data_IF_801628250013
#
_entry.id   IF_801628250013
#
_cell.length_a   1.000
_cell.length_b   1.000
_cell.length_c   1.000
_cell.angle_alpha   90.00
_cell.angle_beta   90.00
_cell.angle_gamma   90.00
#
_symmetry.space_group_name_H-M   'P 1'
#
loop_
_entity.id
_entity.type
_entity.pdbx_description
1 polymer ?
#
# COMPACT_ATOMS: atom_id res chain seq x y z
N UNK A 1 -14.03 -15.51 -1.25
CA UNK A 1 -13.13 -14.35 -1.33
C UNK A 1 -11.74 -14.45 -0.22
N UNK A 2 -12.19 -14.53 1.32
CA UNK A 2 -11.41 -13.84 2.19
C UNK A 2 -10.64 -15.18 3.16
N UNK A 3 -11.18 -16.20 2.39
CA UNK A 3 -10.46 -17.42 2.94
C UNK A 3 -8.71 -18.10 1.92
N UNK A 4 -9.25 -17.61 0.57
CA UNK A 4 -8.24 -17.64 -0.58
C UNK A 4 -7.03 -16.53 0.11
N UNK A 5 -7.37 -15.60 0.45
CA UNK A 5 -6.70 -13.94 0.84
C UNK A 5 -5.89 -14.52 1.90
N UNK A 6 -6.28 -15.10 3.26
CA UNK A 6 -5.87 -15.63 4.18
C UNK A 6 -4.60 -16.53 3.67
N UNK A 7 -4.77 -17.73 2.86
CA UNK A 7 -4.18 -18.75 2.37
C UNK A 7 -2.98 -18.16 1.64
N UNK A 8 -3.60 -17.54 0.28
CA UNK A 8 -2.54 -16.99 -0.31
C UNK A 8 -1.63 -16.12 0.90
N UNK A 9 -1.65 -15.31 1.57
CA UNK A 9 -0.98 -14.14 2.63
C UNK A 9 0.03 -15.24 3.25
N UNK A 10 -0.35 -15.97 3.94
CA UNK A 10 0.38 -17.29 4.98
C UNK A 10 0.84 -17.87 3.81
N UNK A 11 0.83 -18.99 2.78
CA UNK A 11 1.37 -19.60 2.02
C UNK A 11 2.01 -19.51 0.99
N UNK A 12 1.66 -18.53 0.04
CA UNK A 12 1.78 -18.07 -1.37
C UNK A 12 0.94 -18.55 -1.99
N UNK A 13 1.21 -18.23 -3.40
CA UNK A 13 0.71 -18.96 -4.53
C UNK A 13 0.68 -20.50 -4.95
N UNK A 14 2.23 -20.81 -4.64
CA UNK A 14 2.29 -22.32 -4.96
C UNK A 14 2.01 -23.47 -3.80
N UNK A 15 1.83 -23.03 -2.37
CA UNK A 15 1.37 -23.26 -1.56
C UNK A 15 0.42 -23.39 -0.80
N UNK A 16 -0.89 -22.78 -1.77
CA UNK A 16 -2.03 -22.76 -1.86
C UNK A 16 -3.03 -23.94 -2.83
N UNK A 17 -3.80 -24.89 -1.95
CA UNK A 17 -4.42 -25.45 -2.80
C UNK A 17 -5.86 -25.43 -3.30
N UNK A 18 -6.91 -25.63 -3.98
CA UNK A 18 -8.11 -25.59 -4.00
C UNK A 18 -9.11 -26.18 -3.45
N UNK A 19 -8.69 -27.53 -2.70
CA UNK A 19 -8.69 -28.14 -0.97
C UNK A 19 -8.74 -27.24 -0.14
N UNK A 20 -7.55 -26.90 0.06
CA UNK A 20 -7.37 -26.14 1.22
C UNK A 20 -8.37 -24.78 1.21
N UNK A 21 -8.78 -23.90 0.43
CA UNK A 21 -9.53 -23.03 0.73
C UNK A 21 -10.75 -23.19 0.59
N UNK A 22 -11.53 -24.77 0.11
CA UNK A 22 -12.61 -25.06 0.06
C UNK A 22 -12.67 -25.99 1.98
N UNK A 23 -11.86 -26.78 2.25
CA UNK A 23 -11.86 -26.74 3.75
C UNK A 23 -12.16 -25.40 4.83
N UNK A 24 -10.99 -24.29 4.11
CA UNK A 24 -11.02 -23.08 5.07
C UNK A 24 -12.64 -22.30 5.32
N UNK A 25 -12.75 -22.47 3.60
CA UNK A 25 -14.36 -21.74 3.54
C UNK A 25 -15.42 -21.92 3.87
N UNK A 26 -15.66 -23.58 4.11
CA UNK A 26 -16.75 -24.13 4.35
C UNK A 26 -17.65 -24.59 2.74
N UNK A 27 -16.72 -23.86 1.78
CA UNK A 27 -17.55 -24.01 0.42
C UNK A 27 -16.83 -25.67 -0.21
N UNK A 28 -17.90 -26.06 -1.01
CA UNK A 28 -17.19 -27.04 -1.59
C UNK A 28 -15.98 -26.77 -3.12
N UNK A 29 -15.22 -27.36 -3.24
CA UNK A 29 -14.27 -27.17 -4.09
C UNK A 29 -14.85 -27.15 -6.22
N UNK A 30 -16.15 -28.14 -6.14
CA UNK A 30 -16.61 -27.63 -7.30
C UNK A 30 -17.73 -26.40 -7.19
N UNK A 31 -18.15 -25.77 -6.30
CA UNK A 31 -18.55 -24.59 -6.13
C UNK A 31 -17.42 -23.46 -6.10
N UNK A 32 -16.28 -23.72 -5.86
CA UNK A 32 -15.25 -22.65 -6.04
C UNK A 32 -15.01 -22.61 -7.47
N UNK A 33 -14.69 -24.11 -8.24
CA UNK A 33 -14.15 -24.14 -9.41
C UNK A 33 -15.50 -23.23 -10.38
N UNK A 34 -17.24 -23.75 -10.29
CA UNK A 34 -17.88 -22.84 -10.73
C UNK A 34 -17.92 -21.53 -10.57
N UNK A 35 -17.04 -21.05 -10.02
CA UNK A 35 -17.40 -19.52 -9.71
C UNK A 35 -16.18 -18.40 -10.40
N UNK A 36 -14.92 -19.27 -10.30
CA UNK A 36 -14.06 -18.80 -10.24
C UNK A 36 -12.77 -19.92 -11.69
N UNK A 37 -13.70 -20.91 -11.46
CA UNK A 37 -13.20 -21.38 -12.91
C UNK A 37 -11.92 -22.34 -12.57
N UNK A 38 -10.34 -21.78 -12.32
CA UNK A 38 -9.30 -22.19 -11.39
C UNK A 38 -8.41 -21.37 -10.52
N UNK A 39 -7.68 -21.59 -10.20
CA UNK A 39 -6.86 -21.07 -9.13
C UNK A 39 -6.07 -20.10 -9.43
N UNK A 40 -5.87 -20.06 -10.63
CA UNK A 40 -5.24 -18.71 -11.40
C UNK A 40 -5.93 -17.47 -11.37
N UNK A 41 -7.61 -17.90 -12.14
CA UNK A 41 -8.18 -16.93 -12.14
C UNK A 41 -8.76 -16.29 -10.64
N UNK A 42 -8.80 -16.84 -9.54
CA UNK A 42 -9.05 -17.22 -8.26
C UNK A 42 -8.33 -15.65 -7.21
N UNK A 43 -6.63 -16.45 -7.94
CA UNK A 43 -5.72 -15.31 -7.02
C UNK A 43 -5.91 -14.18 -8.21
N UNK A 44 -6.03 -13.82 -9.23
CA UNK A 44 -6.66 -12.64 -10.56
C UNK A 44 -7.23 -11.44 -9.62
N UNK A 45 -8.42 -12.64 -8.90
CA UNK A 45 -9.70 -11.82 -8.33
C UNK A 45 -9.40 -11.24 -7.04
N UNK A 46 -8.35 -11.94 -6.20
CA UNK A 46 -7.71 -11.42 -5.27
C UNK A 46 -6.87 -10.32 -5.20
N UNK A 47 -6.00 -10.13 -6.50
CA UNK A 47 -5.33 -9.06 -6.77
C UNK A 47 -6.31 -8.32 -7.44
N UNK A 48 -7.21 -8.31 -7.83
CA UNK A 48 -8.03 -7.28 -8.44
C UNK A 48 -8.76 -6.38 -7.11
N UNK A 49 -9.05 -7.66 -6.08
CA UNK A 49 -9.84 -7.08 -4.92
C UNK A 49 -8.88 -6.40 -4.02
N UNK A 50 -7.50 -6.39 -3.96
CA UNK A 50 -6.19 -5.31 -3.27
C UNK A 50 -6.67 -4.03 -4.25
N UNK A 51 -6.47 -4.26 -5.77
CA UNK A 51 -6.33 -3.16 -6.55
C UNK A 51 -8.06 -1.75 -6.30
N UNK A 52 -8.47 -2.36 -6.02
CA UNK A 52 -10.46 -1.94 -5.60
C UNK A 52 -9.85 -1.43 -4.52
N UNK A 53 -8.96 -1.31 -3.77
CA UNK A 53 -9.20 -0.41 -2.55
C UNK A 53 -8.98 0.45 -2.53
N UNK A 54 -8.00 0.71 -3.59
CA UNK A 54 -6.93 2.23 -3.44
C UNK A 54 -7.73 3.48 -4.07
N UNK A 55 -9.16 3.40 -4.65
CA UNK A 55 -9.44 4.63 -5.40
C UNK A 55 -10.53 5.43 -4.25
N UNK A 56 -11.44 4.56 -3.35
CA UNK A 56 -12.24 5.07 -2.76
C UNK A 56 -11.31 5.64 -1.13
N UNK A 57 -10.21 5.30 -1.02
CA UNK A 57 -9.27 5.44 0.00
C UNK A 57 -8.78 6.97 -0.47
N UNK A 58 -8.15 6.90 -1.69
CA UNK A 58 -8.08 8.14 -2.40
C UNK A 58 -8.82 9.43 -2.44
N UNK A 59 -9.78 8.47 -2.81
CA UNK A 59 -11.16 10.08 -2.44
C UNK A 59 -11.25 10.50 -1.06
N UNK A 60 -11.20 9.33 -0.21
CA UNK A 60 -11.60 9.77 1.08
C UNK A 60 -10.50 10.67 1.35
N UNK A 61 -9.41 10.47 1.45
CA UNK A 61 -8.31 10.86 2.24
C UNK A 61 -8.05 12.65 1.34
N UNK A 62 -8.08 12.91 -0.14
CA UNK A 62 -8.37 14.08 -0.73
C UNK A 62 -9.90 14.97 -0.59
N UNK A 63 -10.36 14.32 0.14
CA UNK A 63 -12.21 15.32 0.61
C UNK A 63 -11.24 15.98 2.47
N UNK A 64 -10.07 15.18 2.59
CA UNK A 64 -10.36 15.48 4.17
C UNK A 64 -9.16 16.43 4.59
N UNK A 65 -8.80 16.61 3.93
CA UNK A 65 -7.43 17.43 4.14
C UNK A 65 -7.33 18.53 2.96
N UNK A 66 -7.20 19.86 2.59
CA UNK A 66 -6.62 20.99 1.91
C UNK A 66 -5.59 21.11 1.81
N UNK A 67 -4.51 20.75 2.12
CA UNK A 67 -3.26 20.77 2.03
C UNK A 67 -2.46 19.79 1.01
N UNK A 68 -2.39 19.53 -0.18
CA UNK A 68 -1.93 18.74 -0.57
C UNK A 68 -0.88 18.04 0.01
N UNK A 69 0.67 18.15 0.61
CA UNK A 69 1.24 17.48 1.27
C UNK A 69 0.51 16.60 2.29
N UNK A 70 -0.72 17.12 2.96
CA UNK A 70 -1.00 16.38 4.13
C UNK A 70 -1.67 15.37 3.74
N UNK A 71 -2.45 15.53 2.22
CA UNK A 71 -3.18 14.51 1.92
C UNK A 71 -2.27 13.09 1.48
N UNK A 72 -1.14 13.63 0.58
CA UNK A 72 0.20 13.08 0.22
C UNK A 72 0.44 12.12 1.45
N UNK A 73 0.80 12.81 3.09
CA UNK A 73 0.93 12.10 3.72
C UNK A 73 -0.09 11.05 4.38
N UNK A 74 -0.75 11.55 4.71
CA UNK A 74 -2.06 10.70 4.92
C UNK A 74 -2.57 9.52 4.40
N UNK A 75 -2.22 9.87 3.14
CA UNK A 75 -2.53 8.48 2.15
C UNK A 75 -1.91 8.10 2.35
N UNK A 76 -0.29 7.86 2.22
CA UNK A 76 0.57 6.85 2.70
C UNK A 76 0.27 6.17 4.17
N UNK A 77 0.08 6.95 5.41
CA UNK A 77 -0.35 6.13 6.64
C UNK A 77 -1.50 5.21 6.41
N UNK A 78 -2.64 5.68 5.38
CA UNK A 78 -3.75 4.91 5.21
C UNK A 78 -3.18 3.29 4.27
N UNK A 79 -2.51 3.52 3.65
CA UNK A 79 -2.05 2.61 3.04
C UNK A 79 -0.98 1.48 3.51
N UNK A 80 -0.22 2.34 4.92
CA UNK A 80 0.41 1.41 5.42
C UNK A 80 -0.43 0.29 6.61
N UNK A 81 -1.24 1.00 7.09
CA UNK A 81 -2.40 0.46 7.76
C UNK A 81 -2.66 -0.70 6.96
N UNK A 82 -3.76 -0.45 5.46
CA UNK A 82 -4.04 -1.39 5.27
C UNK A 82 -2.77 -2.71 4.56
N UNK A 83 -1.62 -1.96 4.50
CA UNK A 83 -0.31 -3.43 4.47
C UNK A 83 -0.29 -4.22 5.76
N UNK A 84 -0.31 -3.84 6.76
CA UNK A 84 -0.42 -4.07 7.77
C UNK A 84 -2.03 -5.18 8.47
N UNK A 85 -3.13 -4.66 8.26
CA UNK A 85 -4.51 -4.76 8.63
C UNK A 85 -5.44 -5.60 7.94
N UNK A 86 -5.36 -5.25 6.75
CA UNK A 86 -6.15 -5.92 5.47
C UNK A 86 -5.75 -7.58 4.98
N UNK A 87 -5.87 -8.23 5.12
CA UNK A 87 -5.59 -9.67 4.69
C UNK A 87 -5.36 -10.00 3.07
N UNK A 88 -6.64 -9.23 2.50
CA UNK A 88 -7.20 -9.16 1.01
C UNK A 88 -5.85 -7.87 0.20
N UNK A 89 -5.21 -6.93 1.19
CA UNK A 89 -4.46 -5.88 0.66
C UNK A 89 -2.73 -6.97 0.65
N UNK A 90 -2.32 -7.64 2.08
CA UNK A 90 -1.19 -7.76 1.94
C UNK A 90 -1.21 -9.56 0.89
N UNK A 91 -2.16 -10.68 0.67
CA UNK A 91 -2.22 -11.57 -0.50
C UNK A 91 -2.17 -10.85 -1.57
N UNK A 92 -3.00 -9.97 -2.06
CA UNK A 92 -2.64 -9.31 -3.35
C UNK A 92 -1.65 -8.67 -3.54
N UNK A 93 -0.63 -8.11 -2.75
CA UNK A 93 1.10 -7.68 -2.89
C UNK A 93 1.78 -9.02 -2.85
N UNK A 94 1.40 -10.13 -2.02
CA UNK A 94 2.24 -11.43 -2.08
C UNK A 94 1.99 -12.05 -3.93
N UNK A 95 0.89 -12.05 -3.89
CA UNK A 95 0.44 -12.79 -4.82
C UNK A 95 1.10 -12.08 -6.35
N UNK A 96 1.00 -10.74 -6.41
CA UNK A 96 1.92 -9.78 -7.37
C UNK A 96 3.35 -9.96 -7.82
N UNK A 97 4.07 -10.27 -5.77
CA UNK A 97 5.40 -10.85 -5.92
C UNK A 97 5.75 -11.56 -6.52
N UNK A 98 4.50 -13.00 -6.33
CA UNK A 98 4.69 -14.07 -6.91
C UNK A 98 4.38 -14.19 -8.51
N UNK A 99 3.81 -13.12 -9.01
CA UNK A 99 3.29 -12.93 -10.50
C UNK A 99 3.96 -13.91 -11.64
N UNK A 100 5.19 -14.41 -11.66
CA UNK A 100 5.50 -15.15 -12.43
C UNK A 100 5.28 -16.72 -12.29
N UNK A 101 4.95 -17.25 -11.35
CA UNK A 101 4.10 -18.35 -10.90
C UNK A 101 2.53 -18.65 -11.75
N UNK A 102 1.85 -17.46 -11.70
CA UNK A 102 0.56 -16.78 -11.95
C UNK A 102 0.63 -16.70 -13.71
N UNK A 103 -0.12 -17.53 -14.19
CA UNK A 103 -0.62 -17.75 -15.48
C UNK A 103 -1.85 -16.22 -15.69
N UNK A 104 -1.65 -15.34 -15.17
CA UNK A 104 -2.87 -14.67 -15.60
C UNK A 104 -2.85 -12.77 -15.61
N UNK A 105 -3.31 -11.89 -16.77
CA UNK A 105 -2.77 -10.77 -16.85
C UNK A 105 -2.92 -10.16 -15.82
N UNK A 106 -1.50 -9.94 -14.61
CA UNK A 106 -1.91 -9.20 -13.09
C UNK A 106 -1.64 -7.53 -13.64
N UNK A 107 -2.43 -6.68 -12.57
CA UNK A 107 -2.35 -5.50 -12.95
C UNK A 107 -0.77 -4.93 -12.75
N UNK A 108 -0.42 -4.01 -13.69
CA UNK A 108 0.91 -3.26 -13.02
C UNK A 108 0.51 -2.06 -11.83
N UNK A 109 0.84 -2.63 -10.72
CA UNK A 109 0.87 -1.31 -9.23
C UNK A 109 1.46 0.03 -9.27
N UNK A 110 2.57 0.17 -9.61
CA UNK A 110 3.46 1.24 -9.39
C UNK A 110 3.39 2.63 -10.12
N UNK A 111 2.97 1.97 -11.66
CA UNK A 111 2.89 3.17 -12.22
C UNK A 111 1.60 3.96 -11.82
N UNK A 112 0.67 3.83 -11.44
CA UNK A 112 -0.33 4.29 -10.76
C UNK A 112 -0.19 5.08 -9.40
N UNK A 113 0.66 4.47 -8.46
CA UNK A 113 1.39 4.83 -7.39
C UNK A 113 1.98 6.26 -8.09
N UNK A 114 3.05 6.45 -8.54
CA UNK A 114 3.37 7.13 -9.34
C UNK A 114 2.83 8.07 -9.96
N UNK A 115 1.48 8.08 -10.64
CA UNK A 115 1.14 9.55 -10.69
C UNK A 115 -0.21 9.56 -10.02
N UNK A 116 -0.28 9.15 -8.84
CA UNK A 116 -1.41 9.69 -7.82
C UNK A 116 -0.45 10.50 -6.77
N UNK A 117 0.82 10.00 -6.71
CA UNK A 117 1.79 10.93 -5.76
C UNK A 117 2.57 12.19 -6.81
N UNK A 118 2.51 12.02 -8.21
CA UNK A 118 2.87 13.09 -8.93
C UNK A 118 1.73 14.08 -9.02
N UNK A 119 0.78 13.52 -9.45
CA UNK A 119 -0.49 14.60 -9.00
C UNK A 119 -0.64 15.77 -7.66
N UNK A 120 -0.26 14.52 -6.60
CA UNK A 120 -0.85 15.22 -5.06
C UNK A 120 0.91 16.21 -5.59
N UNK A 121 2.03 16.16 -5.28
CA UNK A 121 3.12 16.64 -5.54
C UNK A 121 2.91 18.25 -6.71
N UNK A 122 2.03 18.01 -7.48
CA UNK A 122 2.67 18.98 -8.83
C UNK A 122 1.20 20.31 -8.02
N UNK A 123 0.29 19.34 -7.16
CA UNK A 123 -0.71 20.46 -6.31
C UNK A 123 -0.10 21.11 -5.67
N UNK A 124 0.57 20.35 -4.30
CA UNK A 124 1.82 20.58 -3.27
C UNK A 124 2.34 22.51 -4.01
N UNK A 125 3.01 21.57 -4.80
CA UNK A 125 3.93 23.00 -6.00
C UNK A 125 3.15 24.19 -6.59
N UNK A 126 2.38 24.55 -6.78
CA UNK A 126 1.24 25.04 -7.17
C UNK A 126 0.47 26.13 -5.74
N UNK A 127 0.06 25.50 -4.80
CA UNK A 127 0.05 25.80 -3.56
C UNK A 127 0.98 25.93 -2.67
N UNK A 128 2.53 26.32 -3.78
CA UNK A 128 3.53 26.63 -2.36
C UNK A 128 4.01 26.79 -1.84
N UNK A 129 3.72 25.10 -1.18
CA UNK A 129 3.92 23.97 -0.19
C UNK A 129 5.78 23.34 -0.55
N UNK A 130 6.08 23.58 -1.65
CA UNK A 130 7.60 23.14 -1.85
C UNK A 130 8.13 24.05 -1.89
N UNK A 131 9.62 24.15 -1.56
CA UNK A 131 10.86 25.24 -1.74
C UNK A 131 11.00 25.20 -3.14
N UNK A 132 10.90 24.47 -4.16
CA UNK A 132 11.11 24.45 -5.39
C UNK A 132 12.65 23.51 -5.80
N UNK A 133 13.09 23.46 -6.59
CA UNK A 133 13.96 22.83 -7.21
C UNK A 133 14.20 21.19 -7.36
N UNK A 134 13.00 20.87 -7.18
CA UNK A 134 12.91 18.83 -7.71
C UNK A 134 11.70 19.16 -8.36
N UNK A 135 11.49 18.29 -9.88
CA UNK A 135 10.27 18.75 -10.27
C UNK A 135 9.49 17.26 -9.55
N UNK A 136 8.16 17.79 -9.18
CA UNK A 136 7.04 16.56 -9.32
C UNK A 136 7.44 15.35 -9.53
N UNK A 137 7.32 15.12 -10.58
CA UNK A 137 7.79 13.89 -11.13
C UNK A 137 9.05 13.22 -10.53
N UNK A 138 9.54 14.00 -10.48
CA UNK A 138 11.20 12.93 -9.85
C UNK A 138 10.94 12.49 -8.58
N UNK A 139 10.42 13.85 -7.75
CA UNK A 139 9.83 13.48 -6.44
C UNK A 139 8.99 12.52 -6.40
N UNK A 140 7.96 12.40 -7.29
CA UNK A 140 6.97 10.86 -7.31
C UNK A 140 7.77 9.83 -6.95
N UNK A 141 8.42 9.29 -8.14
CA UNK A 141 9.14 8.03 -8.10
C UNK A 141 10.33 7.95 -6.70
N UNK A 142 10.85 9.20 -6.26
CA UNK A 142 11.72 8.97 -5.07
C UNK A 142 10.40 8.28 -4.15
N UNK A 143 9.49 9.18 -3.71
CA UNK A 143 8.61 8.73 -2.61
C UNK A 143 7.79 7.43 -3.25
N UNK A 144 7.76 7.26 -3.86
CA UNK A 144 6.93 5.41 -4.32
C UNK A 144 8.21 4.30 -4.05
N UNK A 145 9.74 4.66 -4.09
CA UNK A 145 10.48 3.56 -3.82
C UNK A 145 11.00 3.66 -2.78
N UNK A 146 11.06 4.65 -1.71
CA UNK A 146 10.72 4.80 -0.56
C UNK A 146 9.61 4.33 0.14
N UNK A 147 8.59 4.64 -0.31
CA UNK A 147 7.74 3.63 0.55
C UNK A 147 7.70 2.57 0.57
N UNK A 148 7.91 1.77 -0.72
CA UNK A 148 7.65 0.36 -0.95
C UNK A 148 8.95 -0.35 -0.51
N UNK A 149 10.38 0.20 -0.61
CA UNK A 149 11.52 -0.17 0.24
C UNK A 149 11.34 -0.40 1.57
N UNK A 150 10.44 0.85 2.16
CA UNK A 150 10.53 0.94 3.89
C UNK A 150 9.36 -0.59 4.32
N UNK A 151 8.24 -0.50 3.04
CA UNK A 151 7.68 -1.28 3.66
C UNK A 151 8.11 -2.84 3.24
N UNK A 152 8.61 -3.08 2.46
CA UNK A 152 9.41 -4.40 2.41
C UNK A 152 10.33 -4.82 3.13
N UNK A 153 10.96 -3.85 4.08
CA UNK A 153 11.79 -4.04 4.77
C UNK A 153 11.04 -4.53 6.40
N UNK A 154 10.00 -3.52 6.55
CA UNK A 154 9.44 -3.32 7.78
C UNK A 154 8.59 -4.79 7.91
N UNK A 155 7.73 -5.69 7.14
CA UNK A 155 7.85 -6.77 6.54
C UNK A 155 8.49 -7.61 6.98
N UNK A 156 9.34 -7.94 6.56
CA UNK A 156 10.86 -8.81 6.53
C UNK A 156 11.22 -8.39 8.65
N UNK A 157 10.96 -7.46 8.92
CA UNK A 157 11.96 -7.11 10.20
C UNK A 157 10.74 -7.63 11.12
N UNK A 158 9.43 -7.10 11.30
CA UNK A 158 8.32 -7.78 12.09
C UNK A 158 6.82 -7.97 11.81
N UNK A 159 7.41 -8.07 10.31
CA UNK A 159 5.34 -8.33 10.08
C UNK A 159 4.73 -7.38 9.60
N UNK A 160 5.34 -5.80 9.24
CA UNK A 160 4.85 -4.39 9.47
C UNK A 160 4.39 -4.25 11.04
N UNK A 161 4.16 -4.55 12.27
CA UNK A 161 4.08 -4.29 13.19
C UNK A 161 4.16 -2.66 13.67
N UNK A 162 5.68 -2.17 13.40
CA UNK A 162 6.16 -0.67 13.68
C UNK A 162 6.04 -0.22 12.35
N UNK A 163 5.09 -0.18 11.46
CA UNK A 163 5.07 0.37 9.43
C UNK A 163 4.93 1.93 10.29
N UNK A 164 4.20 2.14 10.73
CA UNK A 164 3.59 3.67 11.20
C UNK A 164 5.33 4.60 11.55
N UNK A 165 6.08 3.95 12.87
CA UNK A 165 7.07 4.71 12.86
C UNK A 165 7.87 4.89 11.97
N UNK A 166 8.29 3.61 11.05
CA UNK A 166 9.15 4.23 10.17
C UNK A 166 8.77 4.40 9.19
N UNK A 167 7.78 4.84 9.31
CA UNK A 167 6.92 5.68 7.90
C UNK A 167 6.88 7.45 8.23
N UNK A 168 7.06 7.26 9.55
CA UNK A 168 7.11 8.73 10.44
C UNK A 168 8.19 9.20 10.08
N UNK A 169 9.33 8.08 10.59
CA UNK A 169 10.85 8.52 10.18
C UNK A 169 11.66 8.72 8.88
N UNK A 170 10.35 8.20 8.03
CA UNK A 170 10.92 8.07 6.44
C UNK A 170 10.12 9.67 5.76
N UNK A 171 9.20 10.28 6.60
CA UNK A 171 8.54 11.32 6.13
C UNK A 171 9.33 12.67 6.76
N UNK A 172 9.69 12.75 8.10
CA UNK A 172 11.31 13.38 8.09
C UNK A 172 12.28 13.86 7.23
N UNK A 173 12.46 12.74 6.73
CA UNK A 173 13.82 12.54 5.76
C UNK A 173 12.94 13.00 4.76
N UNK A 174 11.44 12.63 4.17
CA UNK A 174 11.11 12.88 2.67
C UNK A 174 10.86 14.37 2.36
N UNK A 175 10.15 15.19 3.81
CA UNK A 175 10.14 16.58 3.63
C UNK A 175 11.30 17.30 4.01
N UNK A 176 11.99 16.94 4.44
CA UNK A 176 13.36 17.49 4.60
C UNK A 176 14.11 17.80 3.03
N UNK A 177 13.96 16.46 2.36
CA UNK A 177 14.60 16.20 0.78
C UNK A 177 13.45 17.39 -0.62
N UNK A 178 12.30 17.37 0.11
CA UNK A 178 11.02 17.87 -0.61
C UNK A 178 11.58 19.77 -0.78
N UNK A 179 12.35 19.62 0.28
CA UNK A 179 12.62 21.05 1.18
C UNK A 179 11.25 22.06 1.48
N UNK A 180 9.79 21.21 1.90
CA UNK A 180 8.78 21.44 2.45
C UNK A 180 8.66 23.11 3.34
N UNK A 181 8.02 23.60 2.58
CA UNK A 181 8.62 25.48 3.56
C UNK A 181 7.61 24.84 5.24
N UNK A 182 6.76 23.60 5.13
CA UNK A 182 6.13 23.33 6.59
C UNK A 182 6.91 22.76 7.06
N UNK A 183 7.00 22.69 8.95
CA UNK A 183 7.75 21.99 9.62
C UNK A 183 7.32 20.42 9.50
N UNK A 184 7.93 19.45 9.60
CA UNK A 184 7.80 18.27 9.40
C UNK A 184 6.80 17.80 10.22
N UNK A 185 7.62 18.20 11.42
CA UNK A 185 6.74 17.28 13.02
C UNK A 185 5.05 18.00 13.21
N UNK A 186 4.91 19.45 12.91
CA UNK A 186 3.95 20.21 12.86
C UNK A 186 2.83 19.44 11.42
N UNK A 187 3.37 19.17 10.59
CA UNK A 187 2.71 18.62 9.60
C UNK A 187 1.94 17.43 9.73
N UNK A 188 3.23 16.12 10.41
CA UNK A 188 2.75 14.79 10.49
C UNK A 188 1.77 14.77 11.70
N UNK A 189 1.86 15.90 13.04
CA UNK A 189 0.57 15.64 13.91
C UNK A 189 -1.02 16.39 13.34
N UNK A 190 -0.62 16.95 12.20
CA UNK A 190 -1.85 17.48 11.51
C UNK A 190 -2.99 16.31 10.66
N UNK A 191 -1.89 15.24 10.16
CA UNK A 191 -2.59 14.25 9.72
C UNK A 191 -2.68 13.25 10.87
N UNK A 192 -2.30 13.27 11.75
CA UNK A 192 -2.56 12.20 13.46
C UNK A 192 -1.09 11.06 13.25
N UNK A 193 -0.55 11.54 12.52
CA UNK A 193 1.23 10.50 12.16
C UNK A 193 1.25 10.63 13.43
N UNK A 194 1.41 10.08 15.03
CA UNK A 194 2.10 9.71 16.05
C UNK A 194 3.39 9.15 16.03
N UNK A 195 4.63 9.04 16.52
CA UNK A 195 5.41 8.15 17.34
C UNK A 195 4.81 7.69 18.29
N UNK A 196 4.76 5.90 18.17
CA UNK A 196 4.46 5.16 19.03
C UNK A 196 5.25 5.31 20.23
N UNK A 197 5.25 4.93 21.64
CA UNK A 197 6.50 5.14 22.72
C UNK A 197 7.06 3.71 22.20
N UNK A 198 8.33 4.09 21.63
CA UNK A 198 9.52 3.29 20.91
C UNK A 198 10.28 3.11 22.36
N UNK A 199 10.38 1.86 22.60
CA UNK A 199 11.39 0.55 23.30
C UNK A 199 12.65 1.34 22.43
N UNK A 200 13.53 2.05 23.08
CA UNK A 200 14.82 2.05 22.42
C UNK A 200 15.60 0.71 21.81
N UNK A 201 16.23 0.49 20.88
CA UNK A 201 16.79 -0.44 20.31
C UNK A 201 17.89 -0.74 21.41
#
# INVERSE_FOLDING_TARGET
>A
MEAAARLFDEHGYAGTSISDISALSGRTSGAIYFHFGNKEQLALAVVEAHFATWPAMIARVRAAYDSALEKLVALSFEVARAFRDDVVVRAGSRLWTERRAIDAPLPAPFLGWIDTVGSLLREADAQGELAGGLAPETAAVGVVYAFFGMHTVSDALDGRDQIEDRLYDLWLLLLAGLRARTEATALLARVGAARGSCLAL
#
